data_IF_287293429894
#
_entry.id   IF_287293429894
#
_cell.length_a   1.000
_cell.length_b   1.000
_cell.length_c   1.000
_cell.angle_alpha   90.00
_cell.angle_beta   90.00
_cell.angle_gamma   90.00
#
_symmetry.space_group_name_H-M   'P 1'
#
loop_
_entity.id
_entity.type
_entity.pdbx_description
1 polymer ?
#
# COMPACT_ATOMS: atom_id res chain seq x y z
N UNK A 1 7.93 -3.88 -22.15
CA UNK A 1 9.37 -3.74 -22.93
C UNK A 1 10.13 -4.99 -22.47
N UNK A 2 10.51 -4.88 -20.92
CA UNK A 2 11.71 -5.68 -20.29
C UNK A 2 11.69 -7.38 -20.36
N UNK A 3 10.32 -7.53 -19.79
CA UNK A 3 10.28 -8.76 -20.41
C UNK A 3 10.02 -9.69 -21.07
N UNK A 4 9.42 -8.52 -22.73
CA UNK A 4 9.57 -9.17 -23.75
C UNK A 4 10.74 -8.87 -24.78
N UNK A 5 11.50 -7.82 -24.42
CA UNK A 5 13.01 -8.16 -24.55
C UNK A 5 13.90 -9.34 -24.42
N UNK A 6 13.53 -10.13 -23.41
CA UNK A 6 13.67 -11.34 -22.41
C UNK A 6 13.60 -12.70 -23.33
N UNK A 7 12.26 -12.30 -23.32
CA UNK A 7 11.57 -13.46 -24.20
C UNK A 7 11.91 -13.45 -25.43
N UNK A 8 12.01 -12.45 -26.22
CA UNK A 8 12.81 -12.46 -27.82
C UNK A 8 14.17 -12.75 -27.67
N UNK A 9 14.97 -12.26 -27.18
CA UNK A 9 16.37 -12.29 -26.89
C UNK A 9 16.97 -14.23 -26.44
N UNK A 10 16.05 -14.52 -25.38
CA UNK A 10 16.61 -15.49 -24.50
C UNK A 10 17.38 -15.36 -23.88
N UNK A 11 17.71 -13.98 -23.63
CA UNK A 11 18.62 -13.40 -22.25
C UNK A 11 18.46 -12.75 -21.43
N UNK A 12 18.41 -12.98 -20.00
CA UNK A 12 18.09 -11.89 -18.72
C UNK A 12 18.72 -10.65 -18.90
N UNK A 13 20.67 -11.15 -19.53
CA UNK A 13 21.08 -10.04 -19.02
C UNK A 13 21.14 -9.00 -19.97
N UNK A 14 21.44 -7.60 -19.28
CA UNK A 14 21.31 -6.28 -20.40
C UNK A 14 19.67 -5.30 -20.73
N UNK A 15 19.03 -6.49 -20.72
CA UNK A 15 17.62 -6.41 -21.62
C UNK A 15 17.53 -4.93 -20.64
N UNK A 16 17.19 -4.73 -19.14
CA UNK A 16 16.74 -3.82 -18.22
C UNK A 16 17.59 -2.39 -18.68
N UNK A 17 18.93 -2.35 -19.48
CA UNK A 17 19.91 -1.39 -19.35
C UNK A 17 19.56 -1.24 -20.88
N UNK A 18 19.68 -1.76 -21.77
CA UNK A 18 18.62 -1.85 -22.80
C UNK A 18 17.44 -0.70 -22.97
N UNK A 19 16.39 -0.90 -22.52
CA UNK A 19 15.27 -0.50 -22.28
C UNK A 19 15.18 0.92 -21.53
N UNK A 20 16.19 0.92 -20.31
CA UNK A 20 16.54 2.02 -19.76
C UNK A 20 17.37 3.52 -20.56
N UNK A 21 18.30 2.82 -21.46
CA UNK A 21 18.87 3.67 -22.13
C UNK A 21 17.93 4.12 -24.03
N UNK A 22 16.92 3.14 -23.77
CA UNK A 22 16.24 3.99 -25.21
C UNK A 22 15.05 4.51 -24.26
N UNK A 23 14.53 4.46 -23.36
CA UNK A 23 13.74 5.48 -22.63
C UNK A 23 13.81 6.58 -21.64
N UNK A 24 15.11 6.72 -21.74
CA UNK A 24 15.83 7.77 -20.44
C UNK A 24 15.19 7.41 -19.46
N UNK A 25 15.10 6.71 -18.60
CA UNK A 25 14.95 5.93 -17.77
C UNK A 25 16.45 5.33 -16.85
N UNK A 26 16.59 5.52 -15.43
CA UNK A 26 17.82 5.43 -14.67
C UNK A 26 17.62 3.24 -15.00
N UNK A 27 18.70 3.23 -15.04
CA UNK A 27 18.60 1.48 -15.22
C UNK A 27 18.13 0.68 -13.69
N UNK A 28 18.25 1.41 -12.69
CA UNK A 28 17.55 0.84 -11.30
C UNK A 28 16.34 1.05 -10.87
N UNK A 29 15.64 2.08 -11.55
CA UNK A 29 14.12 2.38 -11.71
C UNK A 29 13.59 1.13 -12.69
N UNK A 30 13.95 0.84 -13.82
CA UNK A 30 13.56 -0.23 -14.43
C UNK A 30 13.66 -1.22 -13.79
N UNK A 31 14.73 -2.21 -13.15
CA UNK A 31 15.30 -2.54 -12.46
C UNK A 31 13.91 -3.07 -11.31
N UNK A 32 13.82 -1.82 -10.70
CA UNK A 32 12.85 -2.21 -9.73
C UNK A 32 11.08 -2.56 -10.09
N UNK A 33 10.88 -1.30 -11.02
CA UNK A 33 9.81 -1.52 -11.60
C UNK A 33 8.97 -3.06 -12.26
N UNK A 34 10.29 -3.62 -12.89
CA UNK A 34 10.46 -5.16 -13.63
C UNK A 34 10.03 -5.77 -12.34
N UNK A 35 11.18 -6.09 -10.96
CA UNK A 35 10.59 -6.55 -10.45
C UNK A 35 9.11 -6.83 -9.17
N UNK A 36 8.68 -5.39 -9.24
CA UNK A 36 7.10 -5.31 -8.55
C UNK A 36 6.29 -5.87 -9.65
N UNK A 37 6.35 -5.61 -10.79
CA UNK A 37 5.67 -6.10 -11.64
C UNK A 37 5.73 -7.69 -11.34
N UNK A 38 7.04 -8.15 -11.56
CA UNK A 38 7.37 -9.71 -11.19
C UNK A 38 6.18 -10.18 -9.68
N UNK A 39 6.57 -9.24 -8.80
CA UNK A 39 5.64 -9.70 -7.65
C UNK A 39 4.12 -9.80 -7.79
N UNK A 40 3.79 -8.58 -8.27
CA UNK A 40 2.38 -7.93 -8.96
C UNK A 40 1.97 -9.30 -9.72
N UNK A 41 2.30 -10.15 -10.56
CA UNK A 41 2.00 -10.86 -11.13
C UNK A 41 2.35 -12.67 -10.50
N UNK A 42 2.84 -12.69 -9.19
CA UNK A 42 2.92 -13.67 -8.40
C UNK A 42 4.21 -14.45 -8.91
N UNK A 43 5.01 -14.11 -10.09
CA UNK A 43 6.10 -14.49 -10.04
C UNK A 43 7.45 -15.00 -9.41
N UNK A 44 6.99 -13.87 -8.70
CA UNK A 44 8.28 -13.70 -7.38
C UNK A 44 7.46 -13.55 -6.11
N UNK A 45 8.06 -13.63 -5.00
CA UNK A 45 7.63 -13.66 -3.51
C UNK A 45 7.59 -12.03 -3.57
N UNK A 46 6.55 -11.67 -2.66
CA UNK A 46 6.86 -9.98 -2.37
C UNK A 46 5.35 -9.67 -2.24
N UNK A 47 5.48 -8.50 -1.54
CA UNK A 47 3.85 -7.55 -1.18
C UNK A 47 3.95 -6.77 -2.90
N UNK A 48 2.68 -7.18 -3.05
CA UNK A 48 2.68 -7.21 -4.25
C UNK A 48 1.93 -5.59 -4.40
N UNK A 49 1.56 -4.71 -5.10
CA UNK A 49 1.02 -3.35 -5.19
C UNK A 49 -0.14 -3.29 -4.87
N UNK A 50 -1.44 -4.19 -5.29
CA UNK A 50 -2.72 -4.04 -4.58
C UNK A 50 -2.58 -4.28 -3.17
N UNK A 51 -2.03 -5.62 -2.30
CA UNK A 51 -1.90 -5.60 -1.06
C UNK A 51 -1.28 -4.20 -0.25
N UNK A 52 -0.31 -3.77 -0.70
CA UNK A 52 -0.06 -2.63 0.15
C UNK A 52 -0.89 -1.94 0.20
N UNK A 53 -1.86 -1.40 -1.43
CA UNK A 53 -2.93 -0.47 -1.36
C UNK A 53 -4.10 -0.76 -0.51
N UNK A 54 -4.55 -2.53 -0.57
CA UNK A 54 -5.36 -2.59 0.58
C UNK A 54 -4.56 -2.37 2.06
N UNK A 55 -3.44 -2.48 2.56
CA UNK A 55 -2.77 -2.40 3.84
C UNK A 55 -3.45 -0.44 4.24
N UNK A 56 -2.87 0.06 3.29
CA UNK A 56 -2.94 1.75 3.29
C UNK A 56 -4.45 2.36 3.61
N UNK A 57 -4.79 1.67 2.81
CA UNK A 57 -6.97 1.90 3.32
C UNK A 57 -6.96 1.60 4.46
N UNK A 58 -7.37 -0.06 4.70
CA UNK A 58 -7.48 -0.27 5.96
C UNK A 58 -6.40 -0.11 7.38
N UNK A 59 -6.03 0.99 7.27
CA UNK A 59 -4.91 1.38 8.22
C UNK A 59 -5.34 2.86 8.19
N UNK A 60 -6.13 3.68 7.32
CA UNK A 60 -6.49 4.54 7.23
C UNK A 60 -8.01 4.65 7.72
N UNK A 61 -8.92 3.46 7.82
CA UNK A 61 -10.03 3.48 7.98
C UNK A 61 -9.92 2.99 9.91
N UNK A 62 -8.99 2.29 10.28
CA UNK A 62 -8.09 2.04 11.60
C UNK A 62 -8.59 3.07 11.99
N UNK A 63 -7.86 3.84 11.47
CA UNK A 63 -7.23 5.63 12.50
C UNK A 63 -8.82 5.87 12.49
N UNK A 64 -9.22 6.23 11.57
CA UNK A 64 -11.04 6.81 11.28
C UNK A 64 -11.77 6.61 12.25
N UNK A 65 -11.89 4.77 12.61
CA UNK A 65 -12.38 4.40 13.17
C UNK A 65 -12.21 4.38 14.58
N UNK A 66 -11.13 4.42 15.06
CA UNK A 66 -10.20 4.77 16.76
C UNK A 66 -10.67 6.47 16.65
N UNK A 67 -10.74 7.37 16.07
CA UNK A 67 -10.69 8.37 16.06
C UNK A 67 -12.35 8.83 16.69
N UNK A 68 -13.52 8.27 15.74
CA UNK A 68 -14.95 8.14 16.26
C UNK A 68 -15.15 7.78 17.51
N UNK A 69 -14.32 6.17 17.79
CA UNK A 69 -14.70 5.43 18.87
C UNK A 69 -14.35 6.59 20.09
N UNK A 70 -12.86 7.23 20.29
CA UNK A 70 -13.21 8.38 21.28
C UNK A 70 -13.80 9.01 21.60
N UNK A 71 -14.32 9.56 20.50
CA UNK A 71 -15.56 10.63 20.40
C UNK A 71 -16.87 10.56 21.47
N UNK A 72 -17.15 9.32 20.66
CA UNK A 72 -18.23 8.33 21.07
C UNK A 72 -18.27 8.18 22.51
N UNK A 73 -16.97 7.57 23.50
CA UNK A 73 -16.84 7.48 24.63
C UNK A 73 -16.48 8.98 25.40
N UNK A 74 -16.02 9.23 24.98
CA UNK A 74 -15.88 11.00 25.70
C UNK A 74 -17.51 11.32 25.84
N UNK A 75 -17.88 11.18 24.80
CA UNK A 75 -19.60 11.74 25.10
C UNK A 75 -20.34 11.14 25.88
N UNK A 76 -20.50 9.94 26.15
CA UNK A 76 -20.89 8.95 26.91
C UNK A 76 -20.52 8.80 28.20
N UNK A 77 -19.13 9.10 28.90
CA UNK A 77 -19.07 9.94 29.77
C UNK A 77 -19.23 11.29 30.37
N UNK A 78 -19.41 12.05 29.00
CA UNK A 78 -20.22 13.21 29.45
C UNK A 78 -21.57 13.01 29.92
N UNK A 79 -22.15 12.49 29.30
CA UNK A 79 -23.82 12.00 29.44
C UNK A 79 -23.98 11.58 30.50
N UNK A 80 -23.27 10.11 30.83
CA UNK A 80 -23.23 9.44 32.33
C UNK A 80 -22.90 10.12 33.51
N UNK A 81 -22.12 11.21 33.22
CA UNK A 81 -21.48 12.48 34.22
C UNK A 81 -22.89 12.82 35.07
N UNK A 82 -23.76 13.45 33.84
CA UNK A 82 -25.06 14.62 33.47
C UNK A 82 -26.21 13.86 34.19
N UNK A 83 -26.49 12.66 33.82
CA UNK A 83 -27.56 11.73 34.16
C UNK A 83 -27.28 11.67 36.04
N UNK A 84 -25.89 11.17 36.15
CA UNK A 84 -25.74 10.86 37.82
C UNK A 84 -25.79 12.24 38.59
N UNK A 85 -25.81 13.49 38.28
CA UNK A 85 -26.36 14.45 38.69
C UNK A 85 -27.38 14.83 38.97
N UNK A 86 -28.10 14.61 38.10
CA UNK A 86 -29.66 14.93 37.96
C UNK A 86 -30.32 14.13 38.59
N UNK A 87 -30.14 12.87 39.12
CA UNK A 87 -30.66 12.06 40.02
C UNK A 87 -30.03 12.11 41.21
N UNK A 88 -29.29 12.82 42.27
CA UNK A 88 -29.16 13.31 43.20
C UNK A 88 -29.61 14.51 43.54
N UNK A 89 -30.54 15.84 42.83
CA UNK A 89 -30.87 16.59 43.06
C UNK A 89 -32.36 16.35 43.32
#
# INVERSE_FOLDING_TARGET
MVRALRAELGTEHGAASRVASQLGFGLESVRAWVRQADIDDGTKPGVSTSEAQRIRELEQENRELKRANEILKRAASFFGAELDRQHKR
#
